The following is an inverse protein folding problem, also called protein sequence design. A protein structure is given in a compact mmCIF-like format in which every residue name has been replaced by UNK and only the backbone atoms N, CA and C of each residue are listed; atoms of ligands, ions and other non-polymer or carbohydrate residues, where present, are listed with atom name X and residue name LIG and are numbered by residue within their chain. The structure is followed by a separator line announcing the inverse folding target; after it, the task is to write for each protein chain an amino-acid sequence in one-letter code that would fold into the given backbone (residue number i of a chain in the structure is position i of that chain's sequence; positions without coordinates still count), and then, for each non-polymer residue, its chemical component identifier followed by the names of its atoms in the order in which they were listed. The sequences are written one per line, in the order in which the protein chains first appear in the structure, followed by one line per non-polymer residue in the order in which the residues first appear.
data_IF_781290244824
#
_entry.id   IF_781290244824
#
_cell.length_a   1.000
_cell.length_b   1.000
_cell.length_c   1.000
_cell.angle_alpha   90.00
_cell.angle_beta   90.00
_cell.angle_gamma   90.00
#
_symmetry.space_group_name_H-M   'P 1'
#
loop_
_entity.id
_entity.type
_entity.pdbx_description
1 polymer ?
#
# COMPACT_ATOMS: atom_id res chain seq x y z
N UNK A 1 -16.08 -4.15 7.33
CA UNK A 1 -15.86 -3.49 6.52
C UNK A 1 -17.13 -2.57 5.50
N UNK A 2 -17.80 -3.66 4.67
CA UNK A 2 -19.00 -2.68 3.69
C UNK A 2 -20.29 -2.34 4.63
N UNK A 3 -20.65 -2.75 5.84
CA UNK A 3 -21.55 -2.05 6.58
C UNK A 3 -20.55 -0.73 7.02
N UNK A 4 -19.23 -0.83 7.97
CA UNK A 4 -18.71 0.27 8.39
C UNK A 4 -18.47 1.48 7.20
N UNK A 5 -18.26 1.28 6.11
CA UNK A 5 -18.11 2.28 5.16
C UNK A 5 -19.37 3.11 4.55
N UNK A 6 -20.01 2.01 4.35
CA UNK A 6 -21.66 2.89 3.92
C UNK A 6 -22.29 3.09 5.19
N UNK A 7 -22.32 3.28 6.53
CA UNK A 7 -22.66 3.78 7.66
C UNK A 7 -23.19 5.07 7.41
N UNK A 8 -23.03 5.77 6.80
CA UNK A 8 -23.60 7.29 6.46
C UNK A 8 -24.43 7.19 5.99
N UNK A 9 -25.10 6.47 4.77
CA UNK A 9 -26.39 5.90 4.06
C UNK A 9 -27.16 5.46 5.27
N UNK A 10 -26.72 4.47 6.00
CA UNK A 10 -27.63 3.88 6.97
C UNK A 10 -27.38 4.00 8.34
N UNK A 11 -27.70 4.41 9.71
CA UNK A 11 -26.99 4.79 10.71
C UNK A 11 -26.53 3.00 11.48
N UNK A 12 -28.10 2.20 10.90
CA UNK A 12 -27.96 1.28 11.44
C UNK A 12 -27.03 0.25 11.15
N UNK A 13 -26.32 0.05 10.09
CA UNK A 13 -24.69 -0.34 9.70
C UNK A 13 -23.96 0.06 10.22
N UNK A 14 -23.88 0.98 11.39
CA UNK A 14 -22.86 1.37 12.22
C UNK A 14 -23.10 0.08 13.35
N UNK A 15 -23.96 0.14 13.91
CA UNK A 15 -24.38 -1.48 15.14
C UNK A 15 -23.80 -2.60 14.44
N UNK A 16 -24.17 -2.98 13.29
CA UNK A 16 -24.06 -4.18 11.93
C UNK A 16 -22.40 -3.75 12.23
N UNK A 17 -22.00 -2.93 11.85
CA UNK A 17 -20.36 -3.33 11.75
C UNK A 17 -19.83 -3.37 12.84
N UNK A 18 -19.81 -3.15 13.86
CA UNK A 18 -19.55 -3.60 15.25
C UNK A 18 -19.67 -4.52 15.90
N UNK A 19 -20.93 -5.39 15.38
CA UNK A 19 -20.98 -6.89 15.49
C UNK A 19 -20.25 -7.81 14.50
N UNK A 20 -20.39 -7.13 13.50
CA UNK A 20 -19.36 -8.06 12.65
C UNK A 20 -17.76 -8.18 12.60
N UNK A 21 -17.61 -7.13 13.48
CA UNK A 21 -16.01 -6.98 13.91
C UNK A 21 -15.58 -7.58 15.16
N UNK A 22 -16.72 -7.82 15.63
CA UNK A 22 -16.67 -8.50 17.04
C UNK A 22 -16.65 -10.07 16.72
N UNK A 23 -17.29 -10.51 15.54
CA UNK A 23 -18.01 -11.80 15.40
C UNK A 23 -15.87 -12.65 14.69
N UNK A 24 -15.59 -11.59 13.90
CA UNK A 24 -14.60 -11.66 12.82
C UNK A 24 -13.18 -11.86 13.85
N UNK A 25 -13.19 -10.96 14.98
CA UNK A 25 -12.29 -10.97 16.04
C UNK A 25 -12.65 -12.24 16.70
N UNK A 26 -13.19 -12.49 17.00
CA UNK A 26 -13.22 -14.00 17.75
C UNK A 26 -13.39 -15.16 16.85
N UNK A 27 -13.80 -15.09 15.64
CA UNK A 27 -13.12 -15.95 14.76
C UNK A 27 -11.30 -16.21 14.19
N UNK A 28 -11.28 -14.99 14.07
CA UNK A 28 -9.59 -15.04 14.05
C UNK A 28 -8.75 -15.39 15.63
N UNK A 29 -9.08 -15.15 16.18
CA UNK A 29 -8.56 -15.71 17.33
C UNK A 29 -8.82 -16.93 17.58
N UNK A 30 -9.60 -17.27 17.61
CA UNK A 30 -9.75 -19.02 17.63
C UNK A 30 -8.80 -19.48 16.28
N UNK A 31 -8.91 -19.54 14.98
CA UNK A 31 -8.51 -19.89 14.35
C UNK A 31 -6.77 -19.11 14.42
N UNK A 32 -6.09 -18.69 15.44
CA UNK A 32 -4.69 -18.01 15.01
C UNK A 32 -4.40 -18.95 16.41
N UNK A 33 -4.98 -18.73 17.68
CA UNK A 33 -4.83 -20.17 18.50
C UNK A 33 -4.35 -21.50 18.02
N UNK A 34 -5.72 -21.84 17.02
CA UNK A 34 -5.26 -23.33 16.27
C UNK A 34 -3.60 -23.21 15.60
N UNK A 35 -3.32 -22.53 15.05
CA UNK A 35 -2.33 -22.00 14.61
C UNK A 35 -0.92 -22.15 15.47
N UNK A 36 -1.01 -21.45 16.03
CA UNK A 36 -0.05 -21.55 16.89
C UNK A 36 -0.08 -23.20 17.95
N UNK A 37 -1.13 -23.50 18.33
CA UNK A 37 -1.16 -24.17 19.06
C UNK A 37 -0.17 -25.78 18.62
N UNK A 38 -1.16 -26.04 16.75
CA UNK A 38 -0.52 -26.63 16.06
C UNK A 38 0.66 -27.06 15.18
N UNK A 39 1.45 -25.55 15.19
CA UNK A 39 2.53 -24.95 14.74
C UNK A 39 3.42 -26.44 15.02
N UNK A 40 3.20 -27.40 16.04
CA UNK A 40 4.45 -28.28 16.50
C UNK A 40 4.00 -29.69 16.10
N UNK A 41 2.78 -29.61 15.27
CA UNK A 41 2.19 -31.11 14.87
C UNK A 41 1.85 -31.44 13.77
N UNK A 42 2.38 -30.38 12.75
CA UNK A 42 2.12 -30.58 11.08
C UNK A 42 0.57 -30.69 10.50
N UNK A 43 -0.58 -30.21 11.53
CA UNK A 43 -1.35 -30.56 11.16
C UNK A 43 -2.67 -29.26 10.90
N UNK A 44 -1.83 -28.41 10.79
CA UNK A 44 -2.55 -26.66 10.41
C UNK A 44 -2.26 -27.14 9.04
N UNK A 45 -4.28 -27.00 8.39
CA UNK A 45 -4.09 -26.95 6.91
C UNK A 45 -4.17 -25.51 6.54
N UNK A 46 -3.38 -25.62 5.07
CA UNK A 46 -3.26 -25.01 4.62
C UNK A 46 -3.76 -23.61 4.00
N UNK A 47 -5.69 -23.70 4.03
CA UNK A 47 -7.06 -23.19 3.93
C UNK A 47 -6.95 -22.48 5.24
N UNK A 48 -6.81 -23.05 6.37
CA UNK A 48 -6.90 -22.18 7.81
C UNK A 48 -6.12 -20.80 7.65
N UNK A 49 -4.40 -21.32 7.22
CA UNK A 49 -3.79 -20.40 7.14
C UNK A 49 -3.69 -18.86 5.80
N UNK A 50 -4.67 -19.30 4.42
CA UNK A 50 -5.11 -18.31 3.90
C UNK A 50 -6.08 -17.88 4.54
N UNK A 51 -6.98 -18.34 5.55
CA UNK A 51 -8.31 -17.77 6.08
C UNK A 51 -8.14 -16.70 6.53
N UNK A 52 -6.98 -16.82 7.40
CA UNK A 52 -6.55 -16.34 8.49
C UNK A 52 -5.81 -15.22 7.63
N UNK A 53 -4.78 -15.44 7.14
CA UNK A 53 -3.95 -14.24 6.40
C UNK A 53 -4.85 -13.32 5.86
N UNK A 54 -5.89 -13.96 5.02
CA UNK A 54 -6.99 -12.77 4.49
C UNK A 54 -7.70 -12.15 5.32
N UNK A 55 -8.14 -12.48 6.76
CA UNK A 55 -9.41 -11.51 7.59
C UNK A 55 -8.24 -10.70 8.20
N UNK A 56 -6.87 -11.33 8.55
CA UNK A 56 -6.17 -10.20 9.03
C UNK A 56 -6.15 -9.06 8.44
N UNK A 57 -5.69 -9.00 7.36
CA UNK A 57 -5.16 -8.08 6.09
C UNK A 57 -6.39 -7.20 5.81
N UNK A 58 -7.50 -7.81 5.64
CA UNK A 58 -8.72 -7.20 5.66
C UNK A 58 -9.24 -6.24 6.90
N UNK A 59 -8.85 -6.88 8.02
CA UNK A 59 -9.51 -6.10 9.26
C UNK A 59 -8.18 -5.34 9.57
N UNK A 60 -7.02 -5.11 9.29
CA UNK A 60 -6.27 -4.11 8.96
C UNK A 60 -6.39 -3.03 8.32
N UNK A 61 -6.98 -3.64 7.43
CA UNK A 61 -6.86 -2.09 6.17
C UNK A 61 -8.46 -1.41 6.61
N UNK A 62 -9.57 -1.90 7.31
CA UNK A 62 -10.83 -1.71 7.50
C UNK A 62 -10.86 -0.74 8.58
N UNK A 63 -10.00 -1.04 9.61
CA UNK A 63 -9.80 -0.64 11.24
C UNK A 63 -9.98 1.04 11.06
N UNK A 64 -9.67 1.48 10.23
CA UNK A 64 -10.03 3.13 10.07
C UNK A 64 -11.33 3.48 9.64
N UNK A 65 -12.30 2.10 9.45
CA UNK A 65 -13.57 2.78 8.75
C UNK A 65 -14.54 2.16 10.39
N UNK A 66 -13.93 1.92 11.14
CA UNK A 66 -14.88 1.56 12.34
C UNK A 66 -14.82 2.46 13.47
N UNK A 67 -13.61 3.64 13.28
CA UNK A 67 -13.40 4.88 13.95
C UNK A 67 -12.46 5.45 13.91
N UNK A 68 -11.93 6.60 14.56
CA UNK A 68 -11.35 7.77 14.00
C UNK A 68 -9.47 7.68 14.07
N UNK A 69 -9.24 6.82 15.63
CA UNK A 69 -8.22 6.23 15.79
C UNK A 69 -7.26 5.50 15.72
N UNK A 70 -7.30 4.64 14.70
CA UNK A 70 -7.04 3.37 14.52
C UNK A 70 -6.80 3.15 13.07
N UNK A 71 -5.19 2.76 13.31
CA UNK A 71 -4.75 3.14 11.46
C UNK A 71 -5.10 1.29 10.72
N UNK A 72 -5.28 0.30 12.10
CA UNK A 72 -4.94 -0.74 11.64
C UNK A 72 -3.73 -1.54 11.52
N UNK A 73 -2.57 -0.62 12.12
CA UNK A 73 -0.95 -1.13 11.80
C UNK A 73 -0.80 -2.13 12.67
N UNK A 74 -1.28 -2.17 13.81
CA UNK A 74 -1.09 -3.61 14.92
C UNK A 74 -1.32 -4.83 14.48
N UNK A 75 -1.89 -4.89 13.21
CA UNK A 75 -2.28 -6.30 12.46
C UNK A 75 -0.92 -6.45 11.25
N UNK A 76 -0.21 -5.66 11.53
CA UNK A 76 0.68 -5.73 10.07
C UNK A 76 1.74 -6.70 10.32
N UNK A 77 1.75 -6.53 11.89
CA UNK A 77 3.44 -7.51 12.22
C UNK A 77 2.62 -9.40 12.33
N UNK A 78 1.65 -9.55 12.47
CA UNK A 78 0.81 -10.78 12.35
C UNK A 78 0.46 -11.28 10.71
N UNK A 79 0.34 -10.33 10.00
CA UNK A 79 -0.02 -10.66 8.25
C UNK A 79 1.59 -11.22 7.79
N UNK A 80 2.74 -10.29 8.49
CA UNK A 80 3.86 -11.04 7.79
C UNK A 80 4.18 -12.20 8.42
N UNK A 81 3.78 -12.63 9.51
CA UNK A 81 3.92 -13.75 10.17
C UNK A 81 3.12 -15.07 9.37
N UNK A 82 1.86 -15.03 9.28
CA UNK A 82 1.23 -15.86 8.45
C UNK A 82 1.72 -15.56 7.22
N UNK A 83 1.97 -14.74 6.21
CA UNK A 83 2.31 -14.55 5.10
C UNK A 83 3.58 -15.73 5.03
N UNK A 84 4.58 -15.53 5.94
CA UNK A 84 5.88 -15.83 5.91
C UNK A 84 5.65 -17.76 5.90
N UNK A 85 4.95 -17.89 6.71
CA UNK A 85 4.08 -19.81 6.85
C UNK A 85 3.75 -19.35 5.69
N UNK A 86 2.60 -18.82 5.04
CA UNK A 86 1.91 -19.44 3.72
C UNK A 86 3.01 -19.46 2.74
N UNK A 87 4.09 -18.48 2.66
CA UNK A 87 5.27 -18.30 1.24
C UNK A 87 5.74 -20.17 1.29
N UNK A 88 6.20 -20.55 3.10
CA UNK A 88 6.82 -21.69 3.67
C UNK A 88 6.42 -22.88 2.76
N UNK A 89 4.85 -22.80 3.32
CA UNK A 89 4.42 -23.94 2.78
C UNK A 89 3.76 -24.55 1.27
N UNK A 90 3.83 -22.80 0.67
CA UNK A 90 3.50 -23.27 -0.68
C UNK A 90 4.74 -23.47 -1.78
N UNK A 91 6.26 -23.21 -1.53
CA UNK A 91 7.47 -23.44 -2.15
C UNK A 91 7.72 -24.65 -2.49
N UNK A 92 7.30 -25.61 -1.37
CA UNK A 92 7.52 -26.76 -2.28
C UNK A 92 6.90 -27.70 -3.54
N UNK A 93 5.67 -26.79 -3.56
CA UNK A 93 4.50 -27.52 -3.42
C UNK A 93 3.96 -26.75 -5.36
N UNK A 94 4.73 -25.96 -5.35
CA UNK A 94 3.96 -24.81 -6.87
C UNK A 94 3.73 -25.42 -8.02
N UNK A 95 2.51 -26.31 -7.80
CA UNK A 95 1.75 -26.61 -9.61
C UNK A 95 1.46 -25.08 -9.65
N UNK A 96 0.81 -25.34 -11.10
CA UNK A 96 0.25 -24.28 -11.91
C UNK A 96 -1.37 -23.69 -11.32
N UNK A 97 -1.56 -24.59 -10.76
CA UNK A 97 -3.08 -24.32 -10.24
C UNK A 97 -3.51 -23.43 -9.27
N UNK A 98 -2.09 -23.57 -8.47
CA UNK A 98 -2.36 -22.35 -7.40
C UNK A 98 -1.31 -21.48 -7.63
N UNK A 99 -0.81 -20.85 -8.73
CA UNK A 99 -0.43 -19.48 -9.10
C UNK A 99 -1.38 -18.33 -8.95
N UNK A 100 -2.94 -18.77 -9.10
CA UNK A 100 -3.75 -17.44 -9.24
C UNK A 100 -3.63 -16.87 -7.76
N UNK A 101 -3.87 -18.01 -6.70
CA UNK A 101 -3.95 -17.89 -5.43
C UNK A 101 -2.89 -17.02 -4.80
N UNK A 102 -1.70 -17.43 -4.86
CA UNK A 102 -0.33 -17.39 -4.82
C UNK A 102 -0.48 -15.44 -4.77
N UNK A 103 -0.57 -15.00 -6.33
CA UNK A 103 -0.67 -14.01 -6.87
C UNK A 103 -1.54 -12.74 -6.17
N UNK A 104 -2.49 -13.68 -6.10
CA UNK A 104 -4.09 -12.70 -5.05
C UNK A 104 -3.57 -12.63 -3.60
N UNK A 105 -2.35 -13.17 -2.84
CA UNK A 105 -2.06 -12.86 -1.57
C UNK A 105 -0.86 -11.89 -1.51
N UNK A 106 0.03 -12.07 -2.28
CA UNK A 106 1.65 -11.29 -3.06
C UNK A 106 0.90 -9.86 -3.26
N UNK A 107 0.03 -9.37 -4.05
CA UNK A 107 -0.84 -8.17 -4.37
C UNK A 107 -1.26 -7.81 -3.12
N UNK A 108 -2.27 -8.60 -2.02
CA UNK A 108 -2.72 -7.96 -1.02
C UNK A 108 -1.35 -7.62 0.18
N UNK A 109 -0.76 -8.56 0.28
CA UNK A 109 0.52 -8.47 0.90
C UNK A 109 1.33 -7.04 0.77
N UNK A 110 1.00 -6.52 -0.54
CA UNK A 110 2.25 -5.71 -0.94
C UNK A 110 1.79 -4.71 -1.16
N UNK A 111 0.25 -4.23 -1.61
CA UNK A 111 -0.29 -3.49 -1.25
C UNK A 111 -0.63 -2.99 -0.13
N UNK A 112 -0.98 -3.65 1.02
CA UNK A 112 -0.85 -3.25 2.51
C UNK A 112 0.69 -2.45 3.01
N UNK A 113 1.44 -3.49 2.78
CA UNK A 113 3.21 -3.23 3.51
C UNK A 113 3.28 -1.85 2.50
N UNK A 114 2.99 -1.35 1.20
CA UNK A 114 3.12 -0.29 0.35
C UNK A 114 2.89 0.92 1.19
N UNK A 115 1.43 1.04 2.21
CA UNK A 115 0.58 1.97 2.50
C UNK A 115 0.99 1.99 4.02
N UNK A 116 1.76 1.22 4.65
CA UNK A 116 2.02 1.32 5.94
C UNK A 116 3.39 1.76 6.26
N UNK A 117 4.37 1.46 5.09
CA UNK A 117 5.73 1.84 5.32
C UNK A 117 5.97 3.40 5.48
N UNK A 118 4.75 4.36 5.09
CA UNK A 118 5.15 5.46 4.99
C UNK A 118 4.69 6.02 6.58
N UNK A 119 3.90 5.37 7.26
CA UNK A 119 3.34 5.27 8.58
C UNK A 119 4.12 4.49 9.28
N UNK A 120 4.88 3.90 9.54
CA UNK A 120 4.83 2.55 10.61
C UNK A 120 6.57 2.93 10.46
N UNK A 121 7.54 2.96 11.35
CA UNK A 121 9.07 2.52 11.59
C UNK A 121 9.25 1.06 11.49
N UNK A 122 9.98 0.80 10.03
CA UNK A 122 10.22 -0.63 10.41
C UNK A 122 11.70 -0.65 9.13
N UNK A 123 12.28 -1.58 9.57
CA UNK A 123 13.16 -2.28 8.58
C UNK A 123 12.95 -2.58 7.02
N UNK A 124 13.66 -1.94 6.14
CA UNK A 124 13.48 -2.03 4.68
C UNK A 124 13.56 -4.23 4.58
N UNK A 125 14.44 -4.31 5.17
CA UNK A 125 14.51 -5.61 4.67
C UNK A 125 13.29 -6.64 5.59
N UNK A 126 12.69 -6.02 6.25
CA UNK A 126 11.03 -7.08 6.49
C UNK A 126 10.66 -7.52 5.34
N UNK A 127 10.59 -6.77 4.22
CA UNK A 127 10.20 -6.82 2.96
C UNK A 127 10.60 -7.64 2.01
N UNK A 128 12.04 -8.47 2.43
CA UNK A 128 12.70 -9.22 1.40
C UNK A 128 11.79 -10.56 0.87
N UNK A 129 11.60 -11.00 2.23
CA UNK A 129 10.72 -12.26 1.98
C UNK A 129 9.58 -11.98 0.85
N UNK A 130 8.53 -10.93 0.60
CA UNK A 130 7.79 -10.36 -0.25
C UNK A 130 8.17 -10.71 -1.39
N UNK A 131 9.43 -9.25 -1.77
CA UNK A 131 9.73 -9.06 -2.66
C UNK A 131 10.72 -10.03 -3.75
N UNK A 132 11.29 -11.43 -2.53
CA UNK A 132 11.87 -12.50 -3.04
C UNK A 132 10.71 -13.09 -3.79
N UNK A 133 9.22 -13.27 -3.21
CA UNK A 133 8.21 -13.98 -3.74
C UNK A 133 7.50 -13.36 -4.56
N UNK A 134 7.51 -12.07 -4.30
CA UNK A 134 7.12 -11.69 -5.97
C UNK A 134 7.97 -11.55 -7.55
N UNK A 135 9.17 -11.40 -7.24
CA UNK A 135 9.63 -11.44 -9.09
C UNK A 135 10.72 -12.98 -8.63
N UNK A 136 9.77 -13.89 -8.05
CA UNK A 136 10.57 -15.53 -8.20
C UNK A 136 9.38 -16.05 -8.73
N UNK A 137 7.96 -15.73 -9.11
CA UNK A 137 6.59 -16.29 -10.08
C UNK A 137 7.01 -15.94 -11.35
N UNK A 138 6.81 -17.48 -12.06
CA UNK A 138 6.87 -17.41 -13.52
C UNK A 138 6.26 -16.74 -14.17
N UNK A 139 6.37 -16.20 -15.84
CA UNK A 139 5.33 -15.27 -15.86
C UNK A 139 4.40 -15.68 -15.95
N UNK A 140 3.88 -16.78 -16.16
CA UNK A 140 2.92 -17.51 -16.22
C UNK A 140 1.35 -17.61 -15.35
N UNK A 141 2.49 -16.94 -14.33
CA UNK A 141 1.74 -16.64 -12.68
C UNK A 141 1.53 -15.30 -12.54
N UNK A 142 1.96 -14.13 -13.41
CA UNK A 142 1.11 -13.29 -13.17
C UNK A 142 -0.06 -12.81 -13.57
N UNK A 143 -0.71 -12.61 -12.73
CA UNK A 143 -2.51 -12.04 -12.46
C UNK A 143 -2.84 -10.86 -12.27
N UNK A 144 -3.68 -10.26 -13.26
CA UNK A 144 -4.36 -9.01 -12.68
C UNK A 144 -4.63 -8.99 -11.09
N UNK A 145 -4.02 -8.51 -10.10
CA UNK A 145 -4.57 -8.15 -8.88
C UNK A 145 -5.43 -7.13 -8.49
N UNK A 146 -6.61 -7.04 -7.87
CA UNK A 146 -7.06 -6.30 -7.58
C UNK A 146 -6.90 -5.04 -6.55
N UNK A 147 -5.58 -5.31 -6.08
CA UNK A 147 -5.18 -4.39 -5.37
C UNK A 147 -4.03 -3.29 -5.73
N UNK A 148 -3.25 -3.88 -6.64
CA UNK A 148 -1.59 -4.16 -7.25
C UNK A 148 -1.66 -3.77 -8.70
N UNK A 149 -2.58 -4.44 -9.02
CA UNK A 149 -3.23 -4.06 -11.00
C UNK A 149 -2.18 -5.31 -11.46
N UNK A 150 -1.27 -4.91 -12.23
CA UNK A 150 -0.51 -5.84 -12.94
C UNK A 150 0.89 -5.75 -12.42
N UNK A 151 1.07 -5.19 -11.23
CA UNK A 151 2.49 -5.20 -10.89
C UNK A 151 2.57 -5.28 -9.25
N UNK A 152 2.69 -6.13 -8.49
CA UNK A 152 2.84 -6.84 -7.12
C UNK A 152 3.65 -5.84 -6.94
N UNK A 153 4.99 -6.30 -7.62
CA UNK A 153 6.71 -6.16 -7.47
C UNK A 153 6.37 -4.61 -7.08
N UNK A 154 6.03 -3.55 -8.08
CA UNK A 154 6.52 -1.75 -7.48
C UNK A 154 5.98 -1.56 -6.29
N UNK A 155 4.96 -2.44 -6.24
CA UNK A 155 4.09 -1.88 -4.71
C UNK A 155 4.98 -2.24 -3.51
N UNK A 156 5.98 -3.50 -3.82
CA UNK A 156 7.07 -3.97 -2.90
C UNK A 156 7.99 -2.69 -2.60
N UNK A 157 8.53 -2.74 -3.76
CA UNK A 157 9.51 -1.56 -4.05
C UNK A 157 9.37 0.20 -3.67
N UNK A 158 8.06 0.30 -3.86
CA UNK A 158 7.49 1.88 -2.95
C UNK A 158 7.13 1.46 -1.18
N UNK A 159 6.92 0.01 -1.02
CA UNK A 159 6.87 0.12 0.21
C UNK A 159 8.59 0.19 0.83
N UNK A 160 9.84 -0.60 -0.26
CA UNK A 160 10.96 -0.51 0.57
C UNK A 160 11.33 1.19 0.77
N UNK A 161 11.03 1.66 -0.66
CA UNK A 161 11.00 3.40 -0.50
C UNK A 161 10.34 4.25 0.58
N UNK A 162 9.16 3.73 0.76
CA UNK A 162 8.70 4.13 2.10
C UNK A 162 9.06 4.01 3.39
N UNK A 163 9.92 2.76 3.56
CA UNK A 163 10.18 2.12 5.07
C UNK A 163 11.82 3.13 4.88
N UNK A 164 12.60 3.55 3.92
CA UNK A 164 13.76 4.27 3.53
C UNK A 164 13.50 5.79 3.84
N UNK A 165 12.61 6.04 3.41
CA UNK A 165 12.40 7.91 3.65
C UNK A 165 11.74 8.27 4.74
N UNK A 166 11.12 6.98 5.51
CA UNK A 166 10.55 7.58 6.78
C UNK A 166 11.92 7.21 7.90
N UNK A 167 12.91 6.26 8.10
CA UNK A 167 14.12 6.47 8.66
C UNK A 167 14.45 7.45 8.39
N UNK A 168 14.86 7.94 7.13
CA UNK A 168 16.04 8.84 6.71
C UNK A 168 15.42 10.11 7.82
N UNK A 169 14.34 10.44 7.39
CA UNK A 169 13.30 11.36 7.92
C UNK A 169 13.58 11.27 9.78
N UNK A 170 13.23 10.39 10.24
CA UNK A 170 13.53 10.40 11.93
C UNK A 170 15.43 10.78 11.94
N UNK A 171 16.35 9.80 11.61
CA UNK A 171 17.45 10.12 11.45
C UNK A 171 18.06 11.89 11.80
N UNK A 172 17.44 12.56 10.72
CA UNK A 172 17.51 13.68 10.15
C UNK A 172 16.98 14.70 11.42
N UNK A 173 15.85 14.26 11.79
CA UNK A 173 15.31 15.19 12.79
C UNK A 173 15.93 14.99 14.23
N UNK A 174 16.23 13.68 14.54
CA UNK A 174 17.37 13.48 15.84
C UNK A 174 18.38 14.10 15.81
N UNK A 175 19.05 14.33 14.67
CA UNK A 175 20.42 14.91 14.41
C UNK A 175 19.85 16.19 14.84
N UNK A 176 18.75 16.90 14.25
CA UNK A 176 18.91 18.49 14.40
C UNK A 176 18.66 18.32 16.30
N UNK A 177 18.13 17.75 16.44
CA UNK A 177 18.12 17.74 17.91
C UNK A 177 18.91 17.49 19.40
N UNK A 178 20.09 17.05 18.33
CA UNK A 178 21.41 16.22 19.46
C UNK A 178 22.58 17.42 19.16
N UNK A 179 22.86 17.60 19.68
CA UNK A 179 24.01 18.90 19.69
C UNK A 179 25.25 18.35 19.85
N UNK A 180 25.32 16.74 20.07
CA UNK A 180 26.50 15.99 19.78
C UNK A 180 26.57 15.09 18.31
N UNK A 181 27.76 15.22 17.74
CA UNK A 181 27.71 14.85 16.43
C UNK A 181 27.78 13.16 16.69
N UNK A 182 26.61 12.86 17.00
CA UNK A 182 26.87 11.26 17.01
C UNK A 182 27.11 10.51 15.82
N UNK A 183 28.27 10.27 15.52
CA UNK A 183 29.07 8.92 14.05
C UNK A 183 28.36 8.33 13.70
N UNK A 184 27.45 7.45 14.95
CA UNK A 184 26.45 6.30 14.33
C UNK A 184 25.48 6.75 13.23
N UNK A 185 24.77 7.83 13.43
CA UNK A 185 23.68 8.61 12.80
C UNK A 185 24.45 8.82 11.51
N UNK A 186 25.14 9.14 11.52
CA UNK A 186 26.24 9.55 10.05
C UNK A 186 26.32 8.34 9.25
N UNK A 187 26.71 7.25 9.76
CA UNK A 187 26.89 6.14 9.36
C UNK A 187 25.85 5.58 8.76
N UNK A 188 24.77 5.39 9.47
CA UNK A 188 23.15 5.33 9.31
C UNK A 188 22.68 5.87 8.23
N UNK A 189 22.73 7.08 7.90
CA UNK A 189 22.36 8.29 7.00
C UNK A 189 23.21 7.67 5.60
N UNK A 190 24.36 7.57 5.70
CA UNK A 190 25.16 6.90 4.61
C UNK A 190 24.77 5.26 3.85
N UNK A 191 24.37 4.56 5.17
CA UNK A 191 23.63 3.50 4.71
C UNK A 191 22.56 3.34 3.77
N UNK A 192 21.87 4.14 4.32
CA UNK A 192 19.93 4.63 3.79
C UNK A 192 20.43 5.14 2.46
N UNK A 193 22.21 6.11 2.22
CA UNK A 193 21.82 6.51 0.94
C UNK A 193 22.57 5.12 0.15
N UNK A 194 23.40 4.61 0.40
CA UNK A 194 23.21 3.08 -0.33
C UNK A 194 22.24 2.39 -0.98
N UNK A 195 21.61 2.10 0.23
CA UNK A 195 20.17 1.39 -0.37
C UNK A 195 19.04 1.95 -0.66
N UNK A 196 19.24 3.42 -1.43
CA UNK A 196 18.64 4.60 -1.82
C UNK A 196 18.99 4.05 -3.68
N UNK A 197 20.44 4.26 -3.65
CA UNK A 197 20.96 3.85 -4.88
C UNK A 197 20.51 2.78 -5.03
N UNK A 198 20.28 1.79 -4.65
CA UNK A 198 20.40 0.32 -5.24
C UNK A 198 18.74 0.20 -5.57
N UNK A 199 17.82 0.61 -4.61
CA UNK A 199 16.87 0.85 -5.05
C UNK A 199 16.14 2.00 -5.84
N UNK A 200 16.98 2.78 -6.51
CA UNK A 200 16.71 3.81 -7.61
C UNK A 200 16.59 2.64 -8.85
N UNK A 201 18.23 1.75 -8.91
CA UNK A 201 18.28 1.24 -10.06
C UNK A 201 17.27 0.17 -10.19
N UNK A 202 17.16 -0.07 -9.27
CA UNK A 202 15.96 -1.29 -9.37
C UNK A 202 14.79 -1.03 -9.70
N UNK A 203 14.35 -0.24 -9.47
CA UNK A 203 12.95 1.06 -9.63
C UNK A 203 13.01 1.47 -11.49
N UNK A 204 14.46 1.67 -11.73
CA UNK A 204 14.35 2.34 -13.51
C UNK A 204 14.42 0.86 -13.90
N UNK A 205 15.13 -0.23 -13.29
CA UNK A 205 15.54 -0.90 -14.65
C UNK A 205 13.98 -1.74 -14.71
N UNK A 206 13.56 -2.02 -13.80
CA UNK A 206 11.92 -2.81 -13.86
C UNK A 206 11.10 -2.43 -14.67
N UNK A 207 10.98 -3.71 -15.62
CA UNK A 207 9.38 -3.64 -16.81
C UNK A 207 8.72 -4.19 -16.15
N UNK A 208 7.71 -3.94 -16.52
CA UNK A 208 5.76 -4.71 -15.79
C UNK A 208 6.29 -5.71 -16.62
N UNK A 209 4.91 -6.61 -16.42
CA UNK A 209 5.14 -8.14 -17.35
C UNK A 209 4.27 -7.68 -18.11
N UNK A 210 4.22 -8.31 -19.58
CA UNK A 210 3.57 -8.09 -20.66
C UNK A 210 2.08 -8.49 -19.99
N UNK A 211 1.14 -7.61 -20.87
CA UNK A 211 -0.71 -7.86 -20.51
C UNK A 211 -1.32 -8.52 -21.79
N UNK A 212 -0.49 -8.30 -22.76
CA UNK A 212 -1.08 -9.39 -23.76
C UNK A 212 -1.63 -10.77 -23.34
N UNK A 213 -1.52 -11.83 -22.44
CA UNK A 213 -1.54 -12.73 -22.10
C UNK A 213 -2.89 -12.53 -21.13
N UNK A 214 -2.84 -11.50 -20.53
CA UNK A 214 -4.26 -10.81 -19.70
C UNK A 214 -5.14 -10.94 -20.10
N UNK A 215 -6.53 -11.57 -19.37
CA UNK A 215 -7.72 -11.70 -19.93
C UNK A 215 -8.33 -10.14 -19.54
N UNK A 216 -9.28 -9.62 -20.23
CA UNK A 216 -10.21 -8.33 -20.02
C UNK A 216 -11.05 -8.70 -18.42
N UNK A 217 -10.57 -7.22 -18.22
CA UNK A 217 -11.37 -7.15 -16.83
C UNK A 217 -12.97 -6.92 -16.98
N UNK A 218 -13.53 -7.30 -16.25
CA UNK A 218 -14.85 -7.82 -16.10
C UNK A 218 -15.46 -6.43 -15.48
N UNK A 219 -15.05 -5.47 -16.22
CA UNK A 219 -15.26 -4.03 -15.74
C UNK A 219 -15.00 -3.52 -16.92
N UNK A 220 -15.94 -2.62 -17.86
CA UNK A 220 -16.21 -2.11 -18.57
C UNK A 220 -15.32 -0.75 -18.45
N UNK A 221 -15.40 -0.04 -17.11
CA UNK A 221 -14.68 1.07 -16.85
C UNK A 221 -13.44 1.15 -16.05
N UNK A 222 -12.77 -0.27 -15.92
CA UNK A 222 -11.22 -0.30 -15.76
C UNK A 222 -10.93 -1.66 -17.07
N UNK A 223 -10.31 -0.91 -18.25
CA UNK A 223 -9.91 -1.64 -19.41
C UNK A 223 -8.12 -1.92 -18.54
N UNK A 224 -7.23 -3.19 -19.43
CA UNK A 224 -5.98 -3.44 -18.46
C UNK A 224 -5.12 -2.13 -19.00
N UNK A 225 -5.55 -1.46 -20.20
CA UNK A 225 -4.66 -0.34 -19.67
C UNK A 225 -4.39 0.64 -19.07
N UNK A 226 -5.48 0.82 -18.37
CA UNK A 226 -5.58 1.59 -17.26
C UNK A 226 -4.60 1.33 -15.60
N UNK A 227 -4.67 -0.44 -15.53
CA UNK A 227 -4.05 -1.27 -14.91
C UNK A 227 -2.26 -0.66 -14.95
N UNK A 228 -1.82 -0.52 -16.33
CA UNK A 228 -0.71 -0.19 -16.80
C UNK A 228 -0.21 1.00 -16.75
N UNK A 229 -1.35 2.19 -16.46
CA UNK A 229 -1.01 3.52 -16.17
C UNK A 229 -0.88 3.59 -14.09
N UNK A 230 -1.60 2.78 -13.98
CA UNK A 230 -1.43 2.70 -12.27
C UNK A 230 -0.23 2.42 -11.72
N UNK A 231 0.42 0.81 -12.47
CA UNK A 231 1.61 0.42 -12.45
C UNK A 231 2.18 1.50 -12.70
N UNK A 232 2.93 2.34 -13.40
CA UNK A 232 3.56 3.22 -14.31
C UNK A 232 3.46 4.73 -13.41
N UNK A 233 2.20 4.41 -12.50
CA UNK A 233 2.28 6.01 -11.48
C UNK A 233 2.64 5.42 -10.10
N UNK A 234 3.01 4.34 -9.96
CA UNK A 234 3.44 3.69 -8.78
C UNK A 234 4.98 3.74 -9.06
N UNK A 235 5.79 3.29 -10.00
CA UNK A 235 6.88 3.69 -10.66
C UNK A 235 7.29 4.74 -10.44
N UNK A 236 6.68 5.86 -10.61
CA UNK A 236 6.87 7.34 -10.80
C UNK A 236 6.59 7.79 -9.18
N UNK A 237 5.86 7.62 -8.82
CA UNK A 237 5.34 7.61 -7.07
C UNK A 237 6.93 7.44 -6.71
N UNK A 238 7.19 6.23 -6.74
CA UNK A 238 8.80 5.79 -5.71
C UNK A 238 9.58 6.37 -6.28
N UNK A 239 10.04 6.31 -7.47
CA UNK A 239 11.00 7.25 -7.77
C UNK A 239 11.04 8.53 -6.99
N UNK A 240 9.41 9.40 -7.48
CA UNK A 240 9.77 10.42 -7.03
C UNK A 240 9.67 10.73 -4.91
N UNK A 241 9.13 10.01 -4.58
CA UNK A 241 9.46 10.19 -3.00
C UNK A 241 10.98 9.71 -2.47
N UNK A 242 11.85 8.77 -3.62
CA UNK A 242 12.98 8.61 -3.07
C UNK A 242 13.93 9.69 -3.25
N UNK A 243 13.57 10.43 -4.59
CA UNK A 243 14.38 11.86 -4.33
C UNK A 243 14.29 13.00 -3.92
N UNK A 244 13.11 12.70 -3.34
CA UNK A 244 12.27 14.25 -2.40
C UNK A 244 13.59 14.10 -1.09
N UNK A 245 13.49 12.59 -0.38
CA UNK A 245 13.89 12.15 0.94
C UNK A 245 15.41 12.18 0.31
N UNK A 246 16.17 11.80 -0.47
CA UNK A 246 17.49 11.76 -1.02
C UNK A 246 18.49 12.62 -1.55
N UNK A 247 17.39 13.45 -2.14
CA UNK A 247 17.70 14.29 -3.19
C UNK A 247 18.56 13.50 -4.81
N UNK A 248 19.04 14.15 -5.81
CA UNK A 248 19.05 13.38 -6.25
C UNK A 248 20.32 12.55 -6.33
N UNK A 249 19.88 11.36 -6.55
CA UNK A 249 21.14 10.33 -6.08
C UNK A 249 22.24 9.62 -7.15
N UNK A 250 21.71 9.80 -8.17
CA UNK A 250 22.53 10.05 -9.59
C UNK A 250 22.32 11.22 -10.78
N UNK A 251 23.65 11.28 -11.48
CA UNK A 251 23.46 12.45 -12.57
C UNK A 251 22.92 12.21 -14.01
N UNK A 252 22.58 11.01 -13.96
CA UNK A 252 21.25 10.41 -14.98
C UNK A 252 20.38 11.99 -14.48
N UNK A 253 20.70 12.77 -14.87
CA UNK A 253 19.43 13.81 -14.58
C UNK A 253 17.91 13.03 -14.96
N UNK A 254 16.87 13.18 -14.67
CA UNK A 254 15.17 12.96 -14.63
C UNK A 254 15.17 13.21 -16.04
N UNK A 255 15.89 12.61 -16.87
CA UNK A 255 15.03 12.47 -18.62
C UNK A 255 13.76 11.84 -18.24
N UNK A 256 12.69 12.55 -18.20
CA UNK A 256 11.42 12.39 -17.66
C UNK A 256 11.11 11.48 -19.33
N UNK A 257 11.49 11.73 -20.64
CA UNK A 257 11.56 11.18 -21.77
C UNK A 257 11.99 9.61 -22.11
N UNK A 258 13.18 9.50 -21.05
CA UNK A 258 13.63 7.98 -21.62
C UNK A 258 12.45 6.97 -20.51
N UNK A 259 12.32 7.71 -19.38
CA UNK A 259 11.13 7.09 -18.55
C UNK A 259 9.90 6.40 -19.10
N UNK A 260 9.48 7.94 -20.01
CA UNK A 260 8.44 7.41 -21.06
C UNK A 260 8.53 6.59 -22.20
N UNK A 261 9.67 6.63 -23.10
CA UNK A 261 9.73 5.98 -24.00
C UNK A 261 9.90 4.60 -24.06
N UNK A 262 10.31 4.05 -22.80
CA UNK A 262 10.48 2.60 -22.92
C UNK A 262 9.23 1.31 -23.14
N UNK A 263 8.43 1.86 -23.24
CA UNK A 263 7.03 1.30 -23.47
C UNK A 263 6.82 1.95 -24.94
N UNK A 264 7.03 1.20 -25.91
CA UNK A 264 7.20 1.20 -27.38
C UNK A 264 5.91 0.98 -27.89
N UNK A 265 4.61 2.21 -28.12
CA UNK A 265 3.47 2.77 -28.72
C UNK A 265 4.14 2.90 -29.81
N UNK A 266 3.47 2.20 -30.78
CA UNK A 266 4.22 2.98 -32.35
C UNK A 266 2.95 3.89 -32.71
N UNK A 267 4.01 5.31 -32.75
CA UNK A 267 3.30 6.12 -33.62
C UNK A 267 3.14 6.58 -34.83
N UNK A 268 1.84 5.98 -35.02
CA UNK A 268 1.14 6.03 -36.31
C UNK A 268 0.28 7.26 -35.98
N UNK A 269 1.05 8.20 -36.73
CA UNK A 269 1.05 10.09 -36.73
C UNK A 269 -0.75 9.78 -36.69
N UNK A 270 -1.37 11.13 -36.22
CA UNK A 270 -2.14 11.91 -37.03
C UNK A 270 -2.13 13.26 -35.91
N UNK A 271 -1.32 14.21 -36.30
CA UNK A 271 -1.53 15.61 -35.62
C UNK A 271 -2.56 16.14 -34.75
N UNK A 272 -3.10 16.60 -34.16
CA UNK A 272 -3.77 17.37 -33.58
C UNK A 272 -3.33 18.30 -32.39
N UNK A 273 -4.03 19.47 -32.66
CA UNK A 273 -3.01 20.84 -32.08
C UNK A 273 -3.01 21.20 -31.40
N UNK A 274 -1.81 22.20 -30.52
CA UNK A 274 -1.03 22.60 -29.53
C UNK A 274 -1.96 23.42 -28.99
N UNK A 275 -3.01 22.96 -27.19
CA UNK A 275 -3.20 24.34 -27.05
C UNK A 275 -3.01 23.80 -25.66
N UNK A 276 -1.89 23.61 -24.41
CA UNK A 276 -1.63 23.47 -23.31
C UNK A 276 -1.64 24.79 -22.58
N UNK A 277 -2.33 25.48 -22.18
CA UNK A 277 -2.10 27.23 -21.88
C UNK A 277 -1.97 26.74 -20.27
N UNK A 278 -0.51 27.46 -20.18
CA UNK A 278 -0.01 27.59 -18.33
C UNK A 278 -0.41 28.58 -17.77
N UNK A 279 -1.15 28.05 -16.62
CA UNK A 279 -1.96 29.05 -15.30
C UNK A 279 -0.70 29.35 -14.62
N UNK A 280 -0.14 30.47 -14.77
CA UNK A 280 0.58 30.78 -13.83
C UNK A 280 -0.58 31.79 -12.48
N UNK A 281 0.14 31.82 -11.64
CA UNK A 281 -0.67 31.92 -10.15
C UNK A 281 0.04 32.69 -9.46
N UNK A 282 0.89 33.61 -9.04
CA UNK A 282 1.48 33.97 -7.93
C UNK A 282 0.32 34.68 -6.85
N UNK A 283 0.93 33.96 -5.41
CA UNK A 283 1.24 34.74 -3.71
C UNK A 283 -0.62 35.76 -3.72
N UNK A 284 -0.76 34.91 -2.50
CA UNK A 284 -1.73 35.83 -1.55
C UNK A 284 -1.32 34.95 -0.25
N UNK A 285 -0.22 35.46 0.55
CA UNK A 285 0.14 35.25 2.37
C UNK A 285 -1.42 35.32 2.80
N UNK A 286 -1.81 34.09 3.48
CA UNK A 286 -2.98 34.79 4.89
C UNK A 286 -2.20 33.90 6.23
N UNK A 287 -1.58 34.85 7.00
CA UNK A 287 -1.48 34.00 8.59
C UNK A 287 -2.96 33.67 9.37
N UNK A 288 -3.02 32.73 9.86
CA UNK A 288 -3.97 31.94 10.70
C UNK A 288 -3.36 31.95 12.29
N UNK A 289 -3.62 33.17 12.67
CA UNK A 289 -3.45 33.16 14.25
C UNK A 289 -4.78 32.15 14.94
N UNK A 290 -3.85 31.16 15.99
CA UNK A 290 -4.90 30.16 16.62
C UNK A 290 -5.04 31.05 18.12
N UNK A 291 -6.52 31.36 18.04
CA UNK A 291 -6.84 31.59 19.66
C UNK A 291 -8.15 30.40 20.07
N UNK A 292 -7.69 29.29 20.76
CA UNK A 292 -8.17 28.73 21.42
C UNK A 292 -9.35 29.68 22.72
N UNK A 293 -11.01 29.15 22.26
CA UNK A 293 -11.68 29.25 23.75
C UNK A 293 -11.84 28.05 24.39
N UNK A 294 -12.17 28.25 25.23
CA UNK A 294 -12.61 27.48 26.38
C UNK A 294 -14.38 27.44 26.61
N UNK A 295 -14.68 26.38 27.04
CA UNK A 295 -16.37 25.99 27.14
C UNK A 295 -17.02 27.45 27.67
N UNK A 296 -18.38 27.59 27.55
CA UNK A 296 -19.66 27.87 28.35
C UNK A 296 -21.03 27.63 27.45
N UNK A 297 -21.59 26.83 27.74
CA UNK A 297 -23.63 27.19 27.51
C UNK A 297 -24.36 26.97 26.03
N UNK A 298 -24.18 25.34 26.33
CA UNK A 298 -26.00 25.09 26.22
C UNK A 298 -26.72 25.76 25.21
N UNK A 299 -27.12 25.26 24.37
CA UNK A 299 -28.52 25.42 23.87
C UNK A 299 -29.09 24.27 23.14
N UNK A 300 -30.44 23.54 24.11
CA UNK A 300 -31.16 23.10 23.05
C UNK A 300 -31.45 23.79 22.13
N UNK A 301 -31.61 22.47 20.60
CA UNK A 301 -32.35 22.90 19.70
C UNK A 301 -33.39 21.29 19.80
N UNK A 302 -34.55 21.62 19.69
CA UNK A 302 -35.48 20.79 19.68
C UNK A 302 -35.73 20.49 18.00
N UNK A 303 -36.84 19.03 18.17
CA UNK A 303 -38.08 18.72 16.97
C UNK A 303 -38.13 19.58 16.02
N UNK A 304 -37.81 19.03 14.36
CA UNK A 304 -37.91 19.42 13.01
C UNK A 304 -38.03 18.45 12.10
N UNK A 305 -39.20 17.36 12.34
CA UNK A 305 -39.68 16.19 11.58
C UNK A 305 -40.30 17.31 10.43
N UNK A 306 -40.44 16.72 9.03
CA UNK A 306 -41.09 16.56 7.62
C UNK A 306 -40.73 16.77 7.01
N UNK A 307 -41.09 16.53 5.93
CA UNK A 307 -41.16 16.35 3.92
C UNK A 307 -39.84 15.18 3.53
N UNK A 308 -40.52 14.40 3.05
CA UNK A 308 -41.32 13.85 1.47
C UNK A 308 -42.28 13.01 2.02
N UNK A 309 -43.52 12.52 1.51
CA UNK A 309 -44.03 11.50 0.62
C UNK A 309 -44.69 11.80 -0.36
N UNK A 310 -44.04 11.15 -1.64
CA UNK A 310 -45.07 10.71 -2.24
C UNK A 310 -45.05 11.60 -3.64
N UNK A 311 -44.79 11.07 -4.83
CA UNK A 311 -45.41 11.46 -6.33
C UNK A 311 -44.17 10.11 -6.70
#
# INVERSE_FOLDING_TARGET
MSAAHLRQVDPQWSLDSAEYLSETLSALREQLSEIVTKAQTTTVTRQTVEQTLLGVIMLGMSTSWHGTSGLGLEHIQGSRALFQRYIYSTSNELTPSQWPKLSFYLGLQAYWESTASFVIDQDIDKLDTLHTACVSLPVEANYVNPWTGVSSTLWVLLAKVGCLVRKRRILLRKRQYSHSRDGTAELQIQILYQQAVTLEDQIITYTAPDISPFEATQDNQTIIAHLKLIAQCCRLSALLELYRASGSISSIGLDLGILLATDGVGRSGTAVDEEFTIFDGAHSHMSYSAREPRDKDMVRWTSGANLFKGA
#
